data_IF_820418119770
#
_entry.id   IF_820418119770
#
_cell.length_a   1.000
_cell.length_b   1.000
_cell.length_c   1.000
_cell.angle_alpha   90.00
_cell.angle_beta   90.00
_cell.angle_gamma   90.00
#
_symmetry.space_group_name_H-M   'P 1'
#
loop_
_entity.id
_entity.type
_entity.pdbx_description
1 polymer ?
#
# COMPACT_ATOMS: atom_id res chain seq x y z
N UNK A 1 3.50 -16.05 -6.46
CA UNK A 1 2.68 -14.82 -6.13
C UNK A 1 1.48 -14.95 -4.21
N UNK A 2 1.90 -14.26 -3.74
CA UNK A 2 0.23 -14.30 -2.38
C UNK A 2 -0.78 -13.37 -3.52
N UNK A 3 -1.54 -14.55 -4.28
CA UNK A 3 -2.84 -13.81 -4.55
C UNK A 3 -3.83 -13.47 -4.40
N UNK A 4 -4.10 -12.79 -2.72
CA UNK A 4 -4.89 -12.06 -2.39
C UNK A 4 -5.02 -10.53 -1.81
N UNK A 5 -4.62 -10.47 -2.49
CA UNK A 5 -4.73 -8.42 -2.17
C UNK A 5 -6.04 -8.46 -1.97
N UNK A 6 -6.57 -8.71 -1.06
CA UNK A 6 -7.71 -7.92 -0.59
C UNK A 6 -8.15 -6.59 -0.34
N UNK A 7 -6.27 -5.81 0.56
CA UNK A 7 -6.33 -4.50 0.45
C UNK A 7 -4.77 -3.99 0.08
N UNK A 8 -4.95 -3.01 -0.58
CA UNK A 8 -3.81 -1.88 -0.91
C UNK A 8 -3.40 -0.72 -0.31
N UNK A 9 -2.56 -0.26 0.23
CA UNK A 9 -2.09 0.73 1.15
C UNK A 9 -0.91 1.41 0.43
N UNK A 10 -1.25 2.96 0.71
CA UNK A 10 -0.55 3.39 0.07
C UNK A 10 -0.10 4.79 1.23
N UNK A 11 1.31 4.94 1.59
CA UNK A 11 1.49 6.30 2.24
C UNK A 11 2.44 7.09 2.06
N UNK A 12 2.22 9.00 1.87
CA UNK A 12 2.48 9.91 1.68
C UNK A 12 3.94 10.17 2.61
N UNK A 13 4.92 10.13 2.71
CA UNK A 13 5.66 10.08 3.63
C UNK A 13 6.79 11.41 3.63
N UNK A 14 6.35 12.73 4.62
CA UNK A 14 6.92 14.13 5.39
C UNK A 14 7.72 13.98 5.53
N UNK A 15 7.94 13.26 6.73
CA UNK A 15 9.34 12.87 7.37
C UNK A 15 9.85 11.20 7.41
N UNK A 16 10.96 10.97 7.10
CA UNK A 16 12.00 9.66 7.00
C UNK A 16 10.97 8.93 8.42
N UNK A 17 10.60 7.80 8.10
CA UNK A 17 10.98 6.87 9.20
C UNK A 17 11.91 6.19 9.71
N UNK A 18 12.06 5.82 10.89
CA UNK A 18 13.80 5.70 11.82
C UNK A 18 13.12 4.16 12.44
N UNK A 19 12.40 3.48 11.69
CA UNK A 19 12.18 1.96 11.91
C UNK A 19 13.08 1.04 11.99
N UNK A 20 13.31 0.17 12.73
CA UNK A 20 13.97 -0.93 12.60
C UNK A 20 12.85 -1.90 11.88
N UNK A 21 13.52 -1.87 10.70
CA UNK A 21 13.05 -2.97 9.58
C UNK A 21 12.86 -4.32 10.28
N UNK A 22 11.57 -4.74 10.53
CA UNK A 22 11.14 -6.20 11.17
C UNK A 22 11.32 -6.79 10.21
N UNK A 23 10.66 -8.19 10.42
CA UNK A 23 9.74 -9.21 9.67
C UNK A 23 8.44 -9.09 9.46
N UNK A 24 7.78 -9.26 8.39
CA UNK A 24 6.29 -9.48 8.53
C UNK A 24 5.46 -9.18 9.87
N UNK A 25 4.76 -7.91 9.55
CA UNK A 25 3.78 -7.77 10.82
C UNK A 25 3.39 -8.94 11.76
N UNK A 26 2.80 -9.46 10.93
CA UNK A 26 1.69 -10.70 11.39
C UNK A 26 2.58 -11.80 11.50
N UNK A 27 4.09 -11.41 12.02
CA UNK A 27 5.05 -13.30 12.39
C UNK A 27 5.52 -12.22 13.49
N UNK A 28 5.16 -11.30 13.62
CA UNK A 28 5.87 -11.17 15.33
C UNK A 28 4.87 -11.21 16.19
N UNK A 29 5.20 -11.66 17.74
CA UNK A 29 4.38 -12.30 18.80
C UNK A 29 3.44 -10.54 19.19
N UNK A 30 2.13 -11.25 19.57
CA UNK A 30 1.15 -10.46 20.10
C UNK A 30 1.38 -9.35 20.61
N UNK A 31 2.08 -9.01 21.83
CA UNK A 31 2.24 -7.89 22.27
C UNK A 31 3.46 -7.01 21.60
N UNK A 32 4.15 -7.26 21.33
CA UNK A 32 5.00 -6.50 20.35
C UNK A 32 4.72 -6.44 18.83
N UNK A 33 4.13 -6.53 18.16
CA UNK A 33 3.15 -6.63 16.97
C UNK A 33 2.44 -5.08 17.32
N UNK A 34 0.96 -5.41 18.79
CA UNK A 34 0.52 -4.21 18.73
C UNK A 34 1.47 -3.14 19.23
N UNK A 35 2.55 -3.41 19.78
CA UNK A 35 3.55 -1.99 20.18
C UNK A 35 3.82 -1.27 18.52
N UNK A 36 4.25 -2.28 17.90
CA UNK A 36 4.98 -1.91 16.37
C UNK A 36 3.68 -1.08 16.11
N UNK A 37 2.52 -1.80 16.09
CA UNK A 37 1.24 -1.04 15.46
C UNK A 37 0.78 0.34 15.88
N UNK A 38 0.81 0.64 16.80
CA UNK A 38 0.73 1.71 17.43
C UNK A 38 1.53 2.97 17.21
N UNK A 39 3.13 2.47 17.50
CA UNK A 39 3.85 3.57 17.13
C UNK A 39 4.30 3.84 15.96
N UNK A 40 3.75 3.00 14.95
CA UNK A 40 3.82 3.16 13.22
C UNK A 40 2.48 3.76 13.01
N UNK A 41 1.30 3.43 13.53
CA UNK A 41 0.25 4.38 13.49
C UNK A 41 -0.05 5.77 13.55
N UNK A 42 0.64 6.25 14.83
CA UNK A 42 1.18 7.34 15.62
C UNK A 42 2.16 8.36 14.60
N UNK A 43 2.97 7.30 14.20
CA UNK A 43 3.82 8.53 13.53
C UNK A 43 3.63 8.81 12.25
N UNK A 44 2.61 7.52 11.82
CA UNK A 44 1.90 8.17 10.67
C UNK A 44 1.00 9.22 10.38
N UNK A 45 -0.29 9.46 11.48
CA UNK A 45 -0.87 10.54 11.98
C UNK A 45 -0.04 11.68 12.26
N UNK A 46 1.14 12.05 12.60
CA UNK A 46 2.04 13.30 12.31
C UNK A 46 2.87 13.45 11.83
N UNK A 47 3.22 12.40 10.66
CA UNK A 47 4.33 12.61 9.68
C UNK A 47 4.05 12.14 8.41
N UNK A 48 2.75 11.55 8.12
CA UNK A 48 2.60 11.31 7.06
C UNK A 48 0.96 11.51 6.39
N UNK A 49 0.80 11.02 5.31
CA UNK A 49 -0.82 10.69 5.14
C UNK A 49 -0.97 9.14 4.38
N UNK A 50 -1.95 8.59 5.33
CA UNK A 50 -1.87 6.94 4.24
C UNK A 50 -3.21 6.85 4.12
N UNK A 51 -3.25 5.60 3.30
CA UNK A 51 -4.90 5.28 2.60
C UNK A 51 -4.64 4.35 2.44
N UNK A 52 -6.02 3.45 2.61
CA UNK A 52 -6.34 2.38 2.69
C UNK A 52 -7.41 1.79 1.66
N UNK A 53 -7.15 1.16 0.64
CA UNK A 53 -8.17 0.84 -0.69
C UNK A 53 -8.29 -0.51 -0.52
N UNK A 54 -9.53 -0.84 -0.51
CA UNK A 54 -10.63 -1.96 -0.40
C UNK A 54 -10.02 -2.47 -1.97
N UNK A 55 -9.00 -2.97 -2.48
CA UNK A 55 -9.02 -3.54 -3.77
C UNK A 55 -9.69 -4.98 -4.52
N UNK A 56 -9.99 -5.73 -3.36
CA UNK A 56 -10.27 -6.86 -3.96
C UNK A 56 -9.28 -7.66 -5.33
N UNK A 57 -8.33 -7.40 -5.44
CA UNK A 57 -7.53 -7.54 -6.74
C UNK A 57 -8.17 -9.00 -7.38
N UNK A 58 -7.95 -10.63 -6.92
CA UNK A 58 -8.33 -11.42 -7.21
C UNK A 58 -9.78 -11.69 -8.02
N UNK A 59 -10.92 -11.18 -7.23
CA UNK A 59 -11.86 -10.92 -7.97
C UNK A 59 -12.25 -9.80 -9.01
N UNK A 60 -11.37 -9.24 -8.97
CA UNK A 60 -10.84 -8.00 -10.50
C UNK A 60 -10.66 -9.02 -11.80
N UNK A 61 -9.03 -9.67 -11.07
CA UNK A 61 -8.74 -10.34 -12.07
C UNK A 61 -9.28 -11.62 -13.15
N UNK A 62 -10.53 -12.01 -11.90
CA UNK A 62 -11.34 -12.89 -12.24
C UNK A 62 -12.50 -12.38 -13.48
N UNK A 63 -12.66 -11.57 -13.09
CA UNK A 63 -13.84 -10.01 -14.07
C UNK A 63 -13.19 -9.85 -15.68
N UNK A 64 -11.63 -9.31 -15.52
CA UNK A 64 -10.93 -9.17 -16.31
C UNK A 64 -10.91 -10.33 -17.27
N UNK A 65 -10.38 -11.33 -16.73
CA UNK A 65 -10.15 -12.82 -17.26
C UNK A 65 -11.45 -13.45 -18.80
N UNK A 66 -12.59 -13.13 -18.31
CA UNK A 66 -14.17 -12.95 -18.60
C UNK A 66 -13.76 -12.64 -20.07
N UNK A 67 -12.91 -11.39 -20.14
CA UNK A 67 -12.86 -10.20 -20.74
C UNK A 67 -11.57 -10.72 -21.98
N UNK A 68 -10.64 -10.94 -21.65
CA UNK A 68 -9.23 -11.26 -21.74
C UNK A 68 -8.74 -12.62 -21.95
N UNK A 69 -8.11 -12.70 -23.20
CA UNK A 69 -7.36 -14.08 -22.93
C UNK A 69 -6.54 -14.65 -22.14
N UNK A 70 -5.94 -13.54 -21.71
CA UNK A 70 -4.79 -13.27 -21.18
C UNK A 70 -4.06 -12.94 -19.66
N UNK A 71 -4.19 -14.01 -18.59
CA UNK A 71 -3.95 -14.05 -17.22
C UNK A 71 -3.26 -12.93 -16.87
N UNK A 72 -1.73 -12.84 -17.18
CA UNK A 72 -0.80 -11.48 -17.27
C UNK A 72 -1.52 -10.17 -17.59
N UNK A 73 -1.68 -10.06 -18.65
CA UNK A 73 -2.86 -8.69 -18.94
C UNK A 73 -3.93 -8.77 -17.70
N UNK A 74 -4.85 -9.73 -17.22
CA UNK A 74 -5.92 -9.14 -16.27
C UNK A 74 -4.97 -8.60 -15.12
N UNK A 75 -4.31 -9.14 -14.31
CA UNK A 75 -3.06 -9.02 -13.26
C UNK A 75 -3.12 -6.86 -13.65
N UNK A 76 -2.32 -7.08 -14.59
CA UNK A 76 -1.66 -5.57 -14.84
C UNK A 76 -2.70 -4.72 -14.98
N UNK A 77 -3.87 -5.10 -15.91
CA UNK A 77 -5.48 -4.11 -15.75
C UNK A 77 -6.12 -4.47 -14.09
N UNK A 78 -5.79 -5.06 -13.60
CA UNK A 78 -6.29 -4.86 -12.14
C UNK A 78 -5.81 -4.00 -11.34
N UNK A 79 -4.15 -4.34 -11.51
CA UNK A 79 -3.48 -3.46 -10.36
C UNK A 79 -3.37 -2.25 -11.15
N UNK A 80 -3.31 -1.95 -12.49
CA UNK A 80 -3.41 -0.56 -13.12
C UNK A 80 -4.86 0.37 -12.56
N UNK A 81 -5.87 -0.21 -12.73
CA UNK A 81 -7.07 0.72 -12.12
C UNK A 81 -6.85 0.48 -10.85
N UNK A 82 -6.54 -0.32 -9.63
CA UNK A 82 -6.31 0.62 -8.46
C UNK A 82 -5.54 1.21 -7.77
N UNK A 83 -4.13 1.35 -8.65
CA UNK A 83 -3.07 2.15 -8.53
C UNK A 83 -3.33 3.88 -8.92
N UNK A 84 -3.84 3.46 -10.14
CA UNK A 84 -4.75 4.89 -10.70
C UNK A 84 -6.01 5.96 -9.61
N UNK A 85 -6.25 4.78 -8.84
CA UNK A 85 -7.12 4.96 -8.47
C UNK A 85 -6.65 5.59 -6.87
N UNK A 86 -5.83 5.21 -6.84
CA UNK A 86 -4.90 5.55 -5.64
C UNK A 86 -4.16 7.34 -5.92
N UNK A 87 -3.74 7.36 -6.95
CA UNK A 87 -3.00 8.08 -7.93
C UNK A 87 -3.38 9.53 -7.78
N UNK A 88 -5.15 9.09 -8.29
CA UNK A 88 -5.87 10.43 -8.66
C UNK A 88 -6.14 10.71 -7.18
N UNK A 89 -6.66 10.13 -5.78
CA UNK A 89 -7.28 10.60 -4.70
C UNK A 89 -5.54 11.30 -4.24
N UNK A 90 -4.75 10.73 -4.69
CA UNK A 90 -3.35 11.57 -4.00
C UNK A 90 -3.21 13.18 -5.23
N UNK A 91 -3.67 12.70 -6.14
CA UNK A 91 -3.11 14.02 -6.97
C UNK A 91 -4.57 15.07 -6.44
N UNK A 92 -5.56 14.74 -6.11
CA UNK A 92 -6.74 15.89 -5.37
C UNK A 92 -6.18 16.44 -4.20
N UNK A 93 -5.54 15.27 -3.68
CA UNK A 93 -4.90 15.90 -2.04
C UNK A 93 -3.78 16.83 -2.22
N UNK A 94 -3.03 17.45 -3.78
CA UNK A 94 -2.26 17.94 -3.72
C UNK A 94 -0.70 17.22 -3.89
N UNK A 95 -0.57 15.58 -3.50
CA UNK A 95 0.62 15.18 -3.14
C UNK A 95 1.56 15.17 -4.44
N UNK A 96 0.83 15.65 -5.60
CA UNK A 96 2.00 15.19 -6.36
C UNK A 96 2.81 16.67 -6.66
N UNK A 97 3.78 16.52 -7.62
CA UNK A 97 4.46 15.36 -7.77
C UNK A 97 5.36 14.35 -6.95
N UNK A 98 5.07 13.04 -7.14
CA UNK A 98 5.65 11.90 -6.69
C UNK A 98 7.14 11.66 -7.40
N UNK A 99 8.48 11.99 -6.58
CA UNK A 99 9.77 11.89 -7.39
C UNK A 99 9.93 10.42 -6.51
N UNK A 100 9.66 9.61 -6.04
CA UNK A 100 10.55 7.93 -5.09
C UNK A 100 8.89 7.35 -4.40
N UNK A 101 8.79 6.11 -5.25
CA UNK A 101 8.11 4.93 -4.85
C UNK A 101 8.79 4.17 -4.40
N UNK A 102 8.10 3.34 -3.29
CA UNK A 102 8.51 2.52 -2.47
C UNK A 102 7.79 1.09 -2.61
N UNK A 103 8.00 0.19 -2.95
CA UNK A 103 7.25 -0.78 -3.39
C UNK A 103 7.28 -2.15 -2.60
N UNK A 104 6.53 -3.05 -1.95
CA UNK A 104 7.01 -4.62 -1.71
C UNK A 104 7.38 -5.57 -2.54
N UNK A 105 8.23 -6.48 -2.24
CA UNK A 105 8.91 -7.11 -3.36
C UNK A 105 7.42 -8.27 -3.96
N UNK A 106 6.60 -8.42 -3.22
CA UNK A 106 5.22 -8.80 -4.22
C UNK A 106 4.66 -8.22 -5.56
N UNK A 107 4.83 -6.95 -5.59
CA UNK A 107 5.27 -6.07 -7.11
C UNK A 107 6.27 -6.23 -7.71
N UNK A 108 6.87 -6.79 -7.65
CA UNK A 108 8.68 -6.62 -8.50
C UNK A 108 7.89 -6.66 -10.23
N UNK A 109 7.03 -7.71 -10.39
CA UNK A 109 6.83 -7.67 -11.81
C UNK A 109 5.73 -6.76 -12.22
N UNK A 110 5.85 -5.74 -11.49
CA UNK A 110 4.46 -4.64 -11.62
C UNK A 110 5.22 -3.37 -11.70
N UNK A 111 6.88 -3.24 -11.38
CA UNK A 111 7.73 -2.09 -11.16
C UNK A 111 7.45 -0.97 -12.46
N UNK A 112 6.83 -1.37 -13.75
CA UNK A 112 6.76 -0.23 -14.93
C UNK A 112 5.43 0.41 -14.42
N UNK A 113 4.51 -0.29 -14.12
CA UNK A 113 2.80 -0.05 -14.22
C UNK A 113 3.33 1.21 -12.86
N UNK A 114 4.03 0.98 -11.58
CA UNK A 114 3.82 1.80 -10.63
C UNK A 114 4.99 3.28 -10.80
N UNK A 115 5.53 2.93 -12.15
CA UNK A 115 6.63 4.20 -12.64
C UNK A 115 5.32 5.09 -13.19
N UNK A 116 4.87 4.21 -14.22
CA UNK A 116 4.14 5.17 -15.41
C UNK A 116 3.07 5.74 -14.59
N UNK A 117 2.02 5.02 -13.44
CA UNK A 117 0.70 5.56 -12.87
C UNK A 117 1.32 6.44 -11.99
N UNK A 118 2.55 6.54 -11.18
CA UNK A 118 3.11 7.63 -10.49
C UNK A 118 3.68 8.92 -10.95
N UNK A 119 4.35 8.37 -11.69
CA UNK A 119 5.47 9.91 -12.61
C UNK A 119 6.28 9.53 -12.02
N UNK A 120 6.82 8.54 -10.96
CA UNK A 120 7.88 8.55 -10.39
C UNK A 120 9.38 8.62 -10.80
N UNK A 121 10.43 8.74 -10.34
CA UNK A 121 11.91 9.53 -11.22
C UNK A 121 12.28 7.76 -10.91
N UNK A 122 11.82 7.26 -9.43
CA UNK A 122 12.57 6.49 -8.89
C UNK A 122 11.76 5.80 -8.33
N UNK A 123 11.43 3.81 -8.94
CA UNK A 123 10.40 3.11 -8.07
C UNK A 123 11.91 2.30 -7.63
N UNK A 124 11.68 1.95 -6.00
CA UNK A 124 12.45 0.67 -5.08
C UNK A 124 11.72 -0.10 -4.78
N UNK A 125 12.10 -1.60 -5.54
CA UNK A 125 11.06 -2.80 -5.09
C UNK A 125 12.07 -3.33 -3.51
N UNK A 126 11.41 -3.53 -2.48
CA UNK A 126 11.81 -3.92 -1.52
C UNK A 126 11.64 -4.27 -0.10
N UNK A 127 12.24 -4.61 0.64
CA UNK A 127 11.53 -4.24 2.43
C UNK A 127 12.72 -3.52 3.18
N UNK A 128 11.74 -1.93 3.11
CA UNK A 128 12.53 -0.92 3.94
C UNK A 128 11.50 0.01 5.18
N UNK A 129 11.87 0.78 6.16
CA UNK A 129 11.18 1.49 6.55
C UNK A 129 9.97 1.56 6.03
N UNK A 130 9.94 2.23 4.85
CA UNK A 130 8.47 2.87 3.80
C UNK A 130 7.74 1.78 3.92
N UNK A 131 8.33 0.99 3.54
CA UNK A 131 7.26 -0.44 3.38
C UNK A 131 6.26 -0.89 4.51
N UNK A 132 6.99 -0.83 5.83
CA UNK A 132 6.05 -1.04 6.59
C UNK A 132 5.39 -0.12 7.10
N UNK A 133 5.87 0.96 6.76
CA UNK A 133 3.84 1.79 7.37
C UNK A 133 3.01 1.59 6.01
N UNK A 134 3.06 1.00 5.27
CA UNK A 134 1.65 0.35 4.27
C UNK A 134 1.11 -1.05 4.94
N UNK A 135 2.49 -1.56 5.20
CA UNK A 135 2.06 -2.97 5.58
C UNK A 135 1.43 -3.13 6.85
N UNK A 136 1.74 -2.03 7.67
CA UNK A 136 1.09 -1.93 8.98
C UNK A 136 -0.56 -0.98 8.90
N UNK A 137 -0.83 -0.43 7.96
CA UNK A 137 -1.90 0.38 7.36
C UNK A 137 -2.77 -1.07 6.80
N UNK A 138 -2.27 -1.94 6.12
CA UNK A 138 -3.31 -2.86 5.58
C UNK A 138 -2.95 -3.75 6.55
N UNK A 139 -2.39 -4.33 7.31
CA UNK A 139 -2.84 -5.02 8.56
C UNK A 139 -3.89 -4.83 9.57
N UNK A 140 -3.69 -3.51 9.82
CA UNK A 140 -4.42 -2.94 10.92
C UNK A 140 -6.28 -2.57 10.03
N UNK A 141 -6.27 -2.59 8.73
CA UNK A 141 -7.68 -2.60 7.98
C UNK A 141 -8.05 -4.13 8.75
N UNK A 142 -7.18 -4.52 7.48
CA UNK A 142 -7.77 -6.40 7.17
C UNK A 142 -7.74 -6.77 9.35
N UNK A 143 -7.64 -6.70 10.15
CA UNK A 143 -7.28 -7.30 11.28
C UNK A 143 -8.37 -6.72 12.77
N UNK A 144 -8.18 -5.18 12.29
CA UNK A 144 -8.49 -4.00 13.36
C UNK A 144 -9.40 -2.79 12.80
N UNK A 145 -9.85 -3.14 12.09
CA UNK A 145 -10.45 -1.50 10.92
C UNK A 145 -10.94 -0.45 12.02
N UNK A 146 -11.64 -1.04 12.93
CA UNK A 146 -12.30 0.01 13.96
C UNK A 146 -11.04 0.99 14.63
N UNK A 147 -9.40 0.38 14.42
CA UNK A 147 -8.45 1.19 15.06
C UNK A 147 -8.00 1.95 14.34
N UNK A 148 -8.12 2.06 12.67
CA UNK A 148 -7.62 3.72 11.71
C UNK A 148 -8.02 4.71 11.72
N UNK A 149 -9.52 4.37 11.89
CA UNK A 149 -10.65 5.72 12.45
C UNK A 149 -10.40 6.69 13.60
N UNK A 150 -9.22 6.35 14.13
CA UNK A 150 -8.53 6.68 15.35
C UNK A 150 -7.75 8.12 15.15
N UNK A 151 -7.44 7.65 13.87
CA UNK A 151 -6.34 8.49 13.14
C UNK A 151 -6.92 9.00 11.87
N UNK A 152 -6.28 10.83 11.92
CA UNK A 152 -6.67 11.90 11.19
C UNK A 152 -6.38 11.45 9.89
N UNK A 153 -5.37 11.35 9.76
CA UNK A 153 -4.27 11.20 8.15
C UNK A 153 -4.12 9.70 8.28
N UNK A 154 -5.50 8.60 8.04
CA UNK A 154 -5.54 7.46 7.62
C UNK A 154 -7.13 7.44 6.91
N UNK A 155 -7.39 7.34 5.73
CA UNK A 155 -8.27 7.59 5.20
C UNK A 155 -8.64 5.85 4.43
N UNK A 156 -9.60 5.64 4.50
CA UNK A 156 -9.87 4.49 3.70
C UNK A 156 -11.10 4.46 2.39
N UNK A 157 -10.40 4.21 1.26
CA UNK A 157 -10.76 4.65 0.01
C UNK A 157 -12.45 3.27 -0.38
#
# INVERSE_FOLDING_TARGET
MSGDWEYLSAVVVFRRPRFVVRPQVSSLGRRVRLKVLRDVLSFIDSNCYALCVRALVRRRVREFLIRKANRAGAWRSALLFEFSRIANHLRDRGFFPVSVVHADNEFLSFRGIIGDVFGAESVFIGRDEYILLADVVSYVNLRFSKLLKSYSNIVEL
#
